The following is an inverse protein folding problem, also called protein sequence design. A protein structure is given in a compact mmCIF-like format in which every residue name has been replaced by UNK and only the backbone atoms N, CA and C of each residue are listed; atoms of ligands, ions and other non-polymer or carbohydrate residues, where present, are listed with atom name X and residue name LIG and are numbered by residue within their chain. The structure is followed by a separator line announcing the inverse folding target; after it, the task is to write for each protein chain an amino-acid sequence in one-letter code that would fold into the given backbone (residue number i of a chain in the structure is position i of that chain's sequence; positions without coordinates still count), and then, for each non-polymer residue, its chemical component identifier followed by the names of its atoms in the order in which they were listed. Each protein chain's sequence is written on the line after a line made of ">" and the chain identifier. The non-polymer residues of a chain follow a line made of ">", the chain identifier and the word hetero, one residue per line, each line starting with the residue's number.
data_IF_040021950670
#
_entry.id   IF_040021950670
#
_cell.length_a   1.000
_cell.length_b   1.000
_cell.length_c   1.000
_cell.angle_alpha   90.00
_cell.angle_beta   90.00
_cell.angle_gamma   90.00
#
_symmetry.space_group_name_H-M   'P 1'
#
loop_
_entity.id
_entity.type
_entity.pdbx_description
1 polymer ?
#
# COMPACT_ATOMS: atom_id res chain seq x y z
N UNK A 1 3.34 -48.63 3.79
CA UNK A 1 2.07 -47.65 4.25
C UNK A 1 1.37 -47.99 3.35
N UNK A 2 0.45 -49.27 3.19
CA UNK A 2 -0.31 -50.02 2.46
C UNK A 2 -1.51 -49.02 2.14
N UNK A 3 -1.80 -48.14 2.70
CA UNK A 3 -3.25 -47.42 2.34
C UNK A 3 -3.41 -46.32 1.50
N UNK A 4 -2.34 -45.55 0.57
CA UNK A 4 -2.39 -44.73 0.13
C UNK A 4 -2.96 -45.32 -1.62
N UNK A 5 -2.63 -45.95 -1.85
CA UNK A 5 -3.71 -46.18 -3.11
C UNK A 5 -5.30 -46.91 -2.93
N UNK A 6 -5.27 -47.14 -1.98
CA UNK A 6 -7.09 -47.55 -1.22
C UNK A 6 -7.68 -45.84 -1.52
N UNK A 7 -7.15 -44.80 -0.78
CA UNK A 7 -7.64 -43.34 -1.18
C UNK A 7 -7.23 -42.62 -2.09
N UNK A 8 -6.37 -43.14 -3.47
CA UNK A 8 -6.38 -42.52 -4.51
C UNK A 8 -6.77 -43.38 -5.61
N UNK A 9 -7.51 -44.48 -5.29
CA UNK A 9 -8.65 -45.24 -6.21
C UNK A 9 -9.99 -44.79 -5.39
N UNK A 10 -10.33 -44.33 -4.47
CA UNK A 10 -11.69 -43.38 -3.81
C UNK A 10 -12.06 -42.08 -4.10
N UNK A 11 -10.57 -41.68 -4.36
CA UNK A 11 -10.51 -39.69 -5.11
C UNK A 11 -10.87 -39.82 -6.78
N UNK A 12 -10.60 -41.48 -7.16
CA UNK A 12 -10.62 -41.37 -8.85
C UNK A 12 -12.16 -41.93 -9.34
N UNK A 13 -12.76 -41.96 -7.99
CA UNK A 13 -14.55 -42.79 -8.16
C UNK A 13 -15.62 -41.20 -8.60
N UNK A 14 -15.17 -40.31 -7.86
CA UNK A 14 -16.21 -39.22 -8.21
C UNK A 14 -14.97 -37.79 -8.02
N UNK A 15 -14.39 -37.40 -9.48
CA UNK A 15 -13.46 -36.38 -9.79
C UNK A 15 -14.41 -35.17 -10.02
N UNK A 16 -15.64 -35.15 -9.76
CA UNK A 16 -16.44 -33.80 -9.74
C UNK A 16 -16.25 -33.50 -8.20
N UNK A 17 -16.29 -33.94 -6.89
CA UNK A 17 -16.13 -33.57 -5.55
C UNK A 17 -14.71 -33.39 -5.51
N UNK A 18 -13.88 -34.24 -5.76
CA UNK A 18 -12.36 -33.62 -5.59
C UNK A 18 -11.91 -32.54 -6.42
N UNK A 19 -12.04 -32.15 -7.38
CA UNK A 19 -11.41 -31.35 -8.14
C UNK A 19 -12.84 -29.89 -7.52
N UNK A 20 -13.33 -29.99 -7.25
CA UNK A 20 -14.40 -28.48 -6.44
C UNK A 20 -14.01 -28.20 -5.22
N UNK A 21 -13.43 -28.99 -4.34
CA UNK A 21 -13.15 -29.58 -2.90
C UNK A 21 -11.42 -28.39 -3.13
N UNK A 22 -10.63 -29.51 -4.26
CA UNK A 22 -9.40 -28.76 -4.29
C UNK A 22 -9.61 -27.74 -4.75
N UNK A 23 -10.44 -26.93 -5.41
CA UNK A 23 -10.44 -25.41 -6.23
C UNK A 23 -11.01 -24.80 -5.29
N UNK A 24 -11.70 -25.15 -4.00
CA UNK A 24 -12.17 -24.42 -2.79
C UNK A 24 -10.64 -23.82 -1.85
N UNK A 25 -10.24 -24.96 -2.03
CA UNK A 25 -8.39 -24.68 -0.90
C UNK A 25 -7.82 -23.83 -1.36
N UNK A 26 -7.82 -24.44 -3.06
CA UNK A 26 -6.73 -23.26 -3.72
C UNK A 26 -7.08 -21.95 -3.93
N UNK A 27 -8.22 -21.56 -4.01
CA UNK A 27 -8.94 -20.53 -3.94
C UNK A 27 -8.64 -19.72 -2.91
N UNK A 28 -9.15 -20.10 -1.55
CA UNK A 28 -8.11 -19.93 -0.35
C UNK A 28 -7.12 -19.30 -0.11
N UNK A 29 -6.13 -20.10 -0.23
CA UNK A 29 -4.61 -19.70 -0.51
C UNK A 29 -4.35 -18.79 -1.33
N UNK A 30 -5.29 -18.38 -2.67
CA UNK A 30 -4.93 -17.57 -3.40
C UNK A 30 -5.38 -16.52 -2.67
N UNK A 31 -6.36 -16.06 -2.02
CA UNK A 31 -6.74 -14.96 -1.72
C UNK A 31 -5.91 -14.64 -0.60
N UNK A 32 -5.41 -15.79 0.27
CA UNK A 32 -4.41 -15.16 1.42
C UNK A 32 -3.26 -14.66 0.88
N UNK A 33 -2.40 -15.27 0.15
CA UNK A 33 -1.91 -15.18 -0.99
C UNK A 33 -1.67 -13.74 -1.00
N UNK A 34 -2.21 -13.49 -1.98
CA UNK A 34 -2.84 -12.03 -2.72
C UNK A 34 -2.73 -10.94 -1.21
N UNK A 35 -3.59 -11.17 -0.52
CA UNK A 35 -3.56 -10.72 1.16
C UNK A 35 -2.64 -10.01 1.36
N UNK A 36 -1.48 -11.07 1.59
CA UNK A 36 -0.36 -10.96 2.19
C UNK A 36 0.82 -10.21 1.40
N UNK A 37 0.72 -10.44 -0.01
CA UNK A 37 1.06 -9.74 -1.25
C UNK A 37 0.68 -8.12 -1.45
N UNK A 38 -0.11 -8.09 -1.37
CA UNK A 38 -0.61 -6.91 -0.94
C UNK A 38 -0.14 -5.97 0.01
N UNK A 39 -0.61 -6.39 1.26
CA UNK A 39 -0.24 -5.77 2.48
C UNK A 39 1.28 -5.54 2.38
N UNK A 40 2.53 -6.34 2.04
CA UNK A 40 3.99 -6.16 2.00
C UNK A 40 3.80 -5.05 0.71
N UNK A 41 3.84 -5.69 -0.45
CA UNK A 41 3.59 -4.44 -1.40
C UNK A 41 3.38 -2.99 -0.83
N UNK A 42 2.42 -2.53 -0.12
CA UNK A 42 1.74 -1.45 0.10
C UNK A 42 2.93 -0.99 1.10
N UNK A 43 3.59 -1.93 2.50
CA UNK A 43 4.07 -1.54 3.00
C UNK A 43 5.23 -0.81 2.39
N UNK A 44 5.85 -1.42 1.51
CA UNK A 44 6.87 -1.50 0.78
C UNK A 44 7.15 0.00 -0.06
N UNK A 45 5.58 -0.09 -0.63
CA UNK A 45 5.23 1.36 -1.32
C UNK A 45 5.45 2.51 -0.57
N UNK A 46 4.56 2.41 0.67
CA UNK A 46 4.56 3.46 1.82
C UNK A 46 6.32 3.90 2.36
N UNK A 47 7.01 2.67 2.79
CA UNK A 47 8.27 2.67 3.12
C UNK A 47 9.08 3.50 1.61
N UNK A 48 8.79 3.33 0.29
CA UNK A 48 9.45 4.27 -0.41
C UNK A 48 8.61 5.53 -0.99
N UNK A 49 7.45 5.72 0.13
CA UNK A 49 6.87 7.21 -0.33
C UNK A 49 7.05 7.90 1.00
N UNK A 50 8.05 7.66 1.34
CA UNK A 50 9.02 8.33 2.34
C UNK A 50 8.41 9.26 3.80
N UNK A 51 8.60 8.23 5.07
CA UNK A 51 8.06 8.93 6.11
C UNK A 51 8.53 10.29 6.62
N UNK A 52 9.79 10.52 5.65
CA UNK A 52 10.60 11.90 6.50
C UNK A 52 10.14 12.80 6.03
N UNK A 53 9.11 12.95 4.46
CA UNK A 53 8.36 14.07 4.03
C UNK A 53 7.27 14.45 4.66
N UNK A 54 7.36 15.52 5.50
CA UNK A 54 6.49 16.60 6.23
C UNK A 54 5.66 17.80 5.30
N UNK A 55 4.42 17.18 4.69
CA UNK A 55 3.98 18.53 4.04
C UNK A 55 2.89 19.63 5.17
N UNK A 56 3.54 20.59 4.74
CA UNK A 56 3.14 21.48 6.29
C UNK A 56 2.28 22.83 4.84
N UNK A 57 0.79 23.18 5.16
CA UNK A 57 0.17 23.92 4.57
C UNK A 57 -0.57 25.08 5.69
N UNK A 58 -0.98 26.05 4.70
CA UNK A 58 -1.95 27.06 5.65
C UNK A 58 -3.40 26.63 5.75
N UNK A 59 -4.22 26.77 7.16
CA UNK A 59 -5.08 26.57 7.26
C UNK A 59 -5.95 27.43 6.95
N UNK A 60 -5.94 28.16 6.68
CA UNK A 60 -6.59 29.24 6.24
C UNK A 60 -7.19 29.05 4.85
N UNK A 61 -5.97 29.41 3.47
CA UNK A 61 -6.12 28.55 2.60
C UNK A 61 -5.06 27.79 1.52
N UNK A 62 -5.28 26.90 1.12
CA UNK A 62 -4.04 25.50 0.44
C UNK A 62 -4.07 26.69 -0.97
N UNK A 63 -5.03 27.70 -1.61
CA UNK A 63 -4.88 28.22 -2.74
C UNK A 63 -5.01 29.98 -2.91
N UNK A 64 -5.51 30.32 -1.95
CA UNK A 64 -4.78 31.47 -2.27
C UNK A 64 -4.08 32.14 -0.84
N UNK A 65 -3.89 32.01 0.21
CA UNK A 65 -2.48 32.40 0.60
C UNK A 65 -1.85 31.39 1.58
N UNK A 66 -0.98 31.18 0.24
CA UNK A 66 0.24 29.69 0.18
C UNK A 66 1.09 30.34 1.65
N UNK A 67 1.69 29.04 2.37
CA UNK A 67 2.75 29.74 3.42
C UNK A 67 3.37 30.73 2.79
N UNK A 68 3.87 31.74 3.64
CA UNK A 68 5.01 32.78 3.08
C UNK A 68 6.27 32.31 3.28
N UNK A 69 7.14 32.66 2.15
CA UNK A 69 8.50 31.93 2.22
C UNK A 69 9.62 31.83 3.31
N UNK A 70 9.15 33.75 4.12
CA UNK A 70 9.37 33.63 5.50
C UNK A 70 9.53 32.45 6.73
N UNK A 71 8.74 32.25 6.19
CA UNK A 71 8.26 30.88 7.30
C UNK A 71 9.09 29.51 7.27
N UNK A 72 10.01 29.45 6.27
CA UNK A 72 11.23 28.31 5.96
C UNK A 72 12.23 28.36 6.91
N UNK A 73 12.70 29.96 7.22
CA UNK A 73 13.37 29.89 8.37
C UNK A 73 13.42 29.43 9.57
N UNK A 74 12.37 29.67 10.24
CA UNK A 74 11.63 28.93 11.35
C UNK A 74 11.47 27.53 11.20
N UNK A 75 11.25 26.97 10.01
CA UNK A 75 10.90 25.89 10.20
C UNK A 75 11.80 25.12 9.64
N UNK A 76 13.05 25.55 9.13
CA UNK A 76 14.53 25.06 9.18
C UNK A 76 15.18 24.80 10.67
N UNK A 77 14.97 25.98 11.81
CA UNK A 77 15.36 25.53 12.89
C UNK A 77 14.69 24.81 13.53
N UNK A 78 13.33 23.95 13.05
CA UNK A 78 13.20 23.16 14.06
C UNK A 78 13.78 21.56 14.12
N UNK A 79 14.16 21.54 15.44
CA UNK A 79 14.87 19.93 15.65
C UNK A 79 14.26 18.73 15.32
N UNK A 80 15.37 18.40 14.01
CA UNK A 80 15.07 16.92 13.49
C UNK A 80 14.51 17.56 11.97
N UNK A 81 13.96 18.88 11.31
CA UNK A 81 14.11 19.08 9.97
C UNK A 81 15.51 19.29 9.48
N UNK A 82 15.71 18.13 8.61
CA UNK A 82 16.58 17.71 7.38
C UNK A 82 16.79 19.40 6.66
N UNK A 83 15.49 18.80 5.72
CA UNK A 83 15.31 19.68 4.71
C UNK A 83 14.26 20.57 4.33
N UNK A 84 13.86 21.87 4.07
CA UNK A 84 13.15 22.35 4.14
C UNK A 84 12.85 22.98 2.50
N UNK A 85 11.82 22.53 1.78
CA UNK A 85 11.52 22.71 0.55
C UNK A 85 10.15 23.77 0.12
N UNK A 86 9.86 24.97 -0.27
CA UNK A 86 9.03 25.47 -0.75
C UNK A 86 8.60 24.88 -1.99
N UNK A 87 7.16 24.26 -1.85
CA UNK A 87 6.06 23.70 -3.11
C UNK A 87 5.29 24.83 -3.05
N UNK A 88 5.41 25.77 -4.79
CA UNK A 88 4.34 26.37 -4.71
C UNK A 88 3.55 25.88 -5.89
N UNK A 89 1.98 25.70 -5.57
CA UNK A 89 1.16 24.78 -6.18
C UNK A 89 0.59 26.25 -7.75
N UNK A 90 1.81 25.91 -8.61
CA UNK A 90 1.53 26.95 -9.79
C UNK A 90 0.26 26.20 -10.82
N UNK A 91 -1.08 26.60 -10.47
CA UNK A 91 -1.68 27.14 -10.61
C UNK A 91 -2.68 27.56 -12.14
N UNK A 92 -2.22 27.36 -13.46
CA UNK A 92 -2.78 28.03 -14.93
C UNK A 92 -4.02 28.95 -14.90
N UNK A 93 -3.89 30.09 -14.06
CA UNK A 93 -4.69 30.87 -14.73
C UNK A 93 -5.16 31.05 -15.94
N UNK A 94 -5.72 31.04 -16.42
CA UNK A 94 -6.08 31.22 -18.15
C UNK A 94 -7.19 32.41 -17.29
N UNK A 95 -6.09 33.56 -18.15
CA UNK A 95 -7.38 35.18 -18.11
C UNK A 95 -7.82 35.22 -19.03
#
# INVERSE_FOLDING_TARGET
>A
MKFLPLIWSGIWRKPGRTILIFLQVSVAFVLFGVLQGLKTGVEHAVDAARADLLIVHSRLSLIMEGLPISLLGPIRSVPGVRVAIPVELFICQFQ
#
